data_IF_704627311334
#
_entry.id   IF_704627311334
#
_cell.length_a   1.000
_cell.length_b   1.000
_cell.length_c   1.000
_cell.angle_alpha   90.00
_cell.angle_beta   90.00
_cell.angle_gamma   90.00
#
_symmetry.space_group_name_H-M   'P 1'
#
loop_
_entity.id
_entity.type
_entity.pdbx_description
1 polymer ?
#
# COMPACT_ATOMS: atom_id res chain seq x y z
N UNK A 1 1.73 -21.07 -1.91
CA UNK A 1 0.71 -19.93 -1.57
C UNK A 1 -0.18 -19.26 -2.74
N UNK A 2 -1.35 -18.60 -1.62
CA UNK A 2 -2.22 -18.48 -2.63
C UNK A 2 -1.84 -16.25 -3.05
N UNK A 3 -2.09 -16.36 -4.06
CA UNK A 3 -1.77 -14.61 -4.78
C UNK A 3 -2.79 -14.22 -4.09
N UNK A 4 -3.32 -13.29 -3.87
CA UNK A 4 -4.19 -12.08 -3.91
C UNK A 4 -3.43 -10.76 -4.39
N UNK A 5 -2.11 -10.39 -4.58
CA UNK A 5 -1.26 -9.11 -5.16
C UNK A 5 -2.78 -8.32 -5.83
N UNK A 6 -2.35 -9.41 -7.37
CA UNK A 6 -3.29 -8.30 -8.09
C UNK A 6 -4.58 -8.16 -8.04
N UNK A 7 -5.52 -8.25 -7.35
CA UNK A 7 -6.64 -8.41 -6.74
C UNK A 7 -6.95 -7.38 -5.67
N UNK A 8 -6.25 -7.10 -5.20
CA UNK A 8 -5.52 -6.23 -4.11
C UNK A 8 -5.12 -4.83 -4.63
N UNK A 9 -4.30 -4.84 -5.04
CA UNK A 9 -3.64 -3.59 -6.61
C UNK A 9 -5.23 -3.81 -7.41
N UNK A 10 -5.78 -3.86 -7.99
CA UNK A 10 -6.80 -3.53 -8.48
C UNK A 10 -7.77 -2.91 -8.32
N UNK A 11 -7.95 -3.27 -6.79
CA UNK A 11 -9.10 -2.54 -6.17
C UNK A 11 -8.92 -1.13 -5.24
N UNK A 12 -7.08 -1.60 -5.07
CA UNK A 12 -6.46 0.15 -4.31
C UNK A 12 -6.62 0.92 -5.68
N UNK A 13 -5.80 1.02 -6.62
CA UNK A 13 -6.05 1.53 -7.74
C UNK A 13 -6.94 2.20 -8.46
N UNK A 14 -8.16 1.06 -8.28
CA UNK A 14 -9.25 1.71 -8.58
C UNK A 14 -9.99 3.05 -7.05
N UNK A 15 -9.97 2.63 -6.25
CA UNK A 15 -10.27 3.52 -5.20
C UNK A 15 -9.96 4.42 -5.02
N UNK A 16 -8.25 4.41 -5.70
CA UNK A 16 -7.35 5.86 -4.95
C UNK A 16 -7.38 6.63 -5.63
N UNK A 17 -7.36 6.02 -7.44
CA UNK A 17 -7.83 6.80 -8.60
C UNK A 17 -9.29 7.63 -8.57
N UNK A 18 -10.05 7.04 -8.22
CA UNK A 18 -11.68 7.37 -8.59
C UNK A 18 -11.77 8.17 -6.99
N UNK A 19 -10.95 8.18 -5.97
CA UNK A 19 -11.44 9.02 -4.83
C UNK A 19 -10.71 10.24 -4.61
N UNK A 20 -9.22 10.39 -5.13
CA UNK A 20 -8.42 11.74 -5.46
C UNK A 20 -8.66 12.51 -6.21
N UNK A 21 -8.29 13.94 -5.75
CA UNK A 21 -9.20 14.95 -6.47
C UNK A 21 -7.44 15.41 -7.12
N UNK A 22 -6.52 14.38 -7.04
CA UNK A 22 -5.32 14.91 -7.65
C UNK A 22 -4.63 13.98 -8.99
N UNK A 23 -5.50 12.82 -9.06
CA UNK A 23 -5.33 12.29 -10.54
C UNK A 23 -4.05 11.24 -10.27
N UNK A 24 -3.66 10.80 -9.08
CA UNK A 24 -2.47 10.13 -8.59
C UNK A 24 -2.03 8.33 -9.70
N UNK A 25 -1.23 8.22 -10.02
CA UNK A 25 -0.96 7.09 -10.88
C UNK A 25 -0.78 6.08 -9.48
N UNK A 26 -0.92 4.75 -9.85
CA UNK A 26 -1.53 3.65 -8.72
C UNK A 26 0.06 2.50 -9.78
N UNK A 27 0.96 2.31 -8.83
CA UNK A 27 1.98 1.49 -9.78
C UNK A 27 2.47 0.46 -8.78
N UNK A 28 2.89 -0.24 -9.49
CA UNK A 28 3.39 -1.46 -8.64
C UNK A 28 4.47 -1.86 -8.51
N UNK A 29 5.57 -1.01 -8.83
CA UNK A 29 6.92 -0.82 -8.94
C UNK A 29 7.18 0.48 -9.44
N UNK A 30 8.52 1.19 -8.56
CA UNK A 30 8.93 2.24 -9.00
C UNK A 30 9.34 2.51 -10.73
N UNK A 31 8.80 3.20 -11.18
CA UNK A 31 8.76 3.43 -12.49
C UNK A 31 9.94 4.55 -12.67
N UNK A 32 11.09 4.69 -14.30
CA UNK A 32 11.53 5.85 -14.33
C UNK A 32 11.01 6.94 -14.57
N UNK A 33 9.72 6.84 -15.25
CA UNK A 33 9.04 8.18 -15.76
C UNK A 33 7.94 8.32 -15.02
N UNK A 34 8.41 8.94 -13.63
CA UNK A 34 6.88 9.47 -12.66
C UNK A 34 6.47 10.86 -12.59
N UNK A 35 5.29 10.56 -13.15
CA UNK A 35 4.34 11.77 -12.93
C UNK A 35 3.82 11.48 -11.44
N UNK A 36 3.77 12.96 -11.27
CA UNK A 36 3.36 13.08 -9.57
C UNK A 36 2.49 13.57 -9.16
N UNK A 37 1.37 13.14 -8.53
CA UNK A 37 1.70 12.51 -7.11
C UNK A 37 1.73 10.66 -7.66
N UNK A 38 2.22 9.92 -6.98
CA UNK A 38 2.67 8.76 -7.49
C UNK A 38 2.26 7.77 -5.98
N UNK A 39 1.44 6.47 -6.36
CA UNK A 39 1.34 6.09 -4.89
C UNK A 39 1.93 4.37 -5.75
N UNK A 40 3.05 3.92 -4.73
CA UNK A 40 3.55 2.69 -5.25
C UNK A 40 3.60 1.45 -4.46
N UNK A 41 2.83 0.54 -4.35
CA UNK A 41 1.81 -0.44 -3.45
C UNK A 41 2.73 -1.86 -3.96
N UNK A 42 3.62 -2.44 -2.88
CA UNK A 42 4.20 -3.55 -3.42
C UNK A 42 4.25 -4.68 -2.08
N UNK A 43 3.76 -6.05 -2.91
CA UNK A 43 3.60 -6.69 -1.93
C UNK A 43 5.45 -7.66 -1.44
N UNK A 44 5.72 -7.62 -0.13
CA UNK A 44 6.43 -8.43 0.29
C UNK A 44 6.62 -9.82 0.27
N UNK A 45 7.76 -10.08 0.23
CA UNK A 45 7.03 -11.50 -0.06
C UNK A 45 7.11 -12.28 0.75
N UNK A 46 6.15 -13.20 0.77
CA UNK A 46 4.99 -14.01 1.78
C UNK A 46 6.15 -15.16 2.34
N UNK A 47 5.81 -15.22 3.97
CA UNK A 47 6.52 -16.31 4.57
C UNK A 47 5.27 -17.15 4.72
N UNK A 48 5.65 -18.71 4.76
CA UNK A 48 4.55 -19.75 5.75
C UNK A 48 4.95 -18.89 7.34
N UNK A 49 3.51 -18.94 7.68
CA UNK A 49 3.32 -17.78 9.19
C UNK A 49 3.97 -18.95 10.18
N UNK A 50 4.02 -19.44 10.04
CA UNK A 50 4.56 -20.73 11.15
C UNK A 50 4.80 -22.28 10.57
N UNK A 51 6.13 -22.48 9.92
CA UNK A 51 6.36 -24.42 9.19
C UNK A 51 6.64 -25.07 9.91
N UNK A 52 5.77 -25.04 11.30
CA UNK A 52 5.46 -26.21 11.87
C UNK A 52 4.61 -26.46 12.65
N UNK A 53 3.22 -25.33 11.82
CA UNK A 53 2.04 -25.59 11.91
C UNK A 53 2.10 -27.25 11.17
N UNK A 54 1.14 -27.60 11.80
CA UNK A 54 -0.10 -28.69 10.29
C UNK A 54 -0.57 -27.97 9.25
N UNK A 55 -0.01 -29.19 8.27
CA UNK A 55 -0.29 -28.19 6.72
C UNK A 55 -1.96 -27.91 6.92
N UNK A 56 -3.23 -28.14 7.37
CA UNK A 56 -4.12 -28.05 7.45
C UNK A 56 -4.25 -26.48 8.32
N UNK A 57 -3.82 -26.07 8.81
CA UNK A 57 -3.88 -24.55 9.42
C UNK A 57 -2.57 -23.95 8.89
N UNK A 58 -1.99 -23.87 8.01
CA UNK A 58 -1.53 -23.05 7.25
C UNK A 58 -1.56 -21.76 6.66
N UNK A 59 -0.87 -20.55 7.66
CA UNK A 59 -1.38 -19.38 7.23
C UNK A 59 0.14 -18.51 6.78
N UNK A 60 -0.17 -17.55 5.97
CA UNK A 60 1.24 -16.42 5.09
C UNK A 60 0.83 -15.52 5.58
N UNK A 61 2.12 -14.69 5.85
CA UNK A 61 2.29 -13.48 6.15
C UNK A 61 1.93 -12.52 5.04
N UNK A 62 1.04 -11.60 4.98
CA UNK A 62 0.98 -10.51 3.95
C UNK A 62 1.44 -9.58 4.49
N UNK A 63 2.53 -9.07 3.31
CA UNK A 63 2.62 -7.69 4.02
C UNK A 63 2.79 -6.81 2.46
N UNK A 64 2.14 -5.39 2.75
CA UNK A 64 2.58 -4.78 1.63
C UNK A 64 3.48 -3.63 2.14
N UNK A 65 4.27 -2.84 1.25
CA UNK A 65 4.97 -2.14 1.56
C UNK A 65 4.18 -0.61 0.71
N UNK A 66 3.61 0.57 1.33
CA UNK A 66 3.62 1.66 0.16
C UNK A 66 4.14 3.18 0.59
N UNK A 67 4.80 3.07 -0.85
CA UNK A 67 5.29 4.43 -1.09
C UNK A 67 4.65 5.38 -1.52
N UNK A 68 4.10 6.64 -0.88
CA UNK A 68 3.90 7.91 -1.63
C UNK A 68 4.50 9.18 -1.81
N UNK A 69 4.79 9.54 -3.29
CA UNK A 69 5.07 10.75 -3.72
C UNK A 69 4.61 11.66 -4.19
N UNK A 70 4.83 12.68 -3.45
CA UNK A 70 4.12 13.84 -4.47
C UNK A 70 5.21 15.56 -4.41
N UNK A 71 4.93 16.29 -5.02
CA UNK A 71 5.48 17.34 -5.12
C UNK A 71 4.30 18.48 -4.98
N UNK A 72 4.68 19.89 -5.17
CA UNK A 72 3.71 21.10 -4.96
C UNK A 72 2.89 20.86 -5.92
N UNK A 73 1.88 21.43 -6.36
CA UNK A 73 1.15 21.36 -7.42
C UNK A 73 0.35 22.51 -7.88
N UNK A 74 0.50 23.68 -8.36
CA UNK A 74 0.12 25.12 -8.06
C UNK A 74 -0.08 25.48 -6.81
N UNK A 75 -1.20 25.84 -6.16
CA UNK A 75 -1.46 26.61 -5.23
C UNK A 75 -1.38 25.28 -3.59
N UNK A 76 -1.51 24.45 -4.34
CA UNK A 76 -1.65 22.60 -3.79
C UNK A 76 -0.17 22.09 -3.06
N UNK A 77 -0.07 22.33 -1.34
CA UNK A 77 1.26 21.55 -1.08
C UNK A 77 1.25 20.19 -1.23
N UNK A 78 2.67 19.53 -1.50
CA UNK A 78 3.15 18.29 -1.17
C UNK A 78 2.51 17.75 -0.01
N UNK A 79 2.21 18.26 1.32
CA UNK A 79 2.11 17.31 2.40
C UNK A 79 0.58 17.53 2.22
N UNK A 80 -0.08 18.17 2.05
CA UNK A 80 -1.85 17.99 1.44
C UNK A 80 -2.03 16.83 0.43
N UNK A 81 -1.66 16.86 -0.40
CA UNK A 81 -1.44 15.81 -1.56
C UNK A 81 -1.22 14.35 -0.70
N UNK A 82 -0.12 13.74 -0.07
CA UNK A 82 0.17 13.27 0.45
C UNK A 82 -0.69 12.69 1.92
N UNK A 83 -1.25 13.43 2.77
CA UNK A 83 -2.39 13.24 3.53
C UNK A 83 -3.68 13.21 2.98
N UNK A 84 -4.27 13.65 1.95
CA UNK A 84 -5.24 12.64 0.80
C UNK A 84 -4.47 11.11 0.50
N UNK A 85 -3.57 11.14 -0.03
CA UNK A 85 -3.40 9.83 -0.70
C UNK A 85 -3.10 8.79 0.40
N UNK A 86 -2.55 9.13 1.73
CA UNK A 86 -2.34 8.75 2.90
C UNK A 86 -3.96 8.17 3.64
N UNK A 87 -4.66 8.82 3.06
CA UNK A 87 -5.80 8.49 3.93
C UNK A 87 -6.65 7.90 3.32
N UNK A 88 -6.60 7.69 1.76
CA UNK A 88 -7.13 6.84 0.80
C UNK A 88 -6.34 5.19 1.01
N UNK A 89 -5.36 5.32 1.06
CA UNK A 89 -4.36 4.13 1.07
C UNK A 89 -5.06 3.06 2.20
N UNK A 90 -5.26 4.15 3.60
CA UNK A 90 -5.49 3.85 4.46
C UNK A 90 -6.81 2.57 4.75
N UNK A 91 -7.91 3.86 4.08
CA UNK A 91 -8.91 3.25 3.76
C UNK A 91 -9.75 1.77 3.18
N UNK A 92 -8.17 1.63 2.24
CA UNK A 92 -8.30 0.56 1.55
C UNK A 92 -7.72 -0.66 2.39
N UNK A 93 -6.66 -0.74 3.28
CA UNK A 93 -5.74 -1.76 3.83
C UNK A 93 -6.35 -1.82 5.09
N UNK A 94 -6.78 -1.07 5.83
CA UNK A 94 -6.93 -1.27 7.01
C UNK A 94 -8.77 -0.85 7.24
N UNK A 95 -9.26 -0.40 6.16
CA UNK A 95 -10.70 -0.53 7.02
C UNK A 95 -11.13 -1.28 6.24
N UNK A 96 -11.31 -1.85 4.89
CA UNK A 96 -12.02 -2.63 4.20
C UNK A 96 -11.36 -4.10 4.30
N UNK A 97 -9.96 -3.96 3.83
CA UNK A 97 -8.77 -5.58 4.16
C UNK A 97 -8.43 -5.66 5.96
N UNK A 98 -9.22 -4.72 6.55
CA UNK A 98 -9.16 -4.81 7.97
C UNK A 98 -7.29 -5.13 8.10
N UNK A 99 -6.58 -5.06 7.53
CA UNK A 99 -4.94 -5.06 7.81
C UNK A 99 -4.63 -4.50 9.33
N UNK A 100 -3.22 -4.58 9.57
CA UNK A 100 -2.69 -3.60 10.83
C UNK A 100 -1.70 -3.28 9.96
N UNK A 101 -2.03 -1.81 10.46
CA UNK A 101 -0.97 -0.77 9.80
C UNK A 101 0.47 -0.67 10.94
N UNK A 102 1.45 -1.13 10.23
CA UNK A 102 3.02 -1.26 11.37
C UNK A 102 3.50 -0.11 11.11
N UNK A 103 3.44 0.74 9.99
CA UNK A 103 4.24 2.09 10.09
C UNK A 103 3.17 2.88 9.19
N UNK A 104 4.07 5.04 9.68
CA UNK A 104 3.52 5.67 8.78
C UNK A 104 4.44 6.88 9.12
N UNK A 105 5.61 7.12 8.53
CA UNK A 105 6.84 7.30 8.28
C UNK A 105 6.83 8.60 7.06
N UNK A 106 7.42 9.52 7.42
CA UNK A 106 8.10 10.35 6.42
C UNK A 106 9.01 10.54 6.46
N UNK A 107 9.22 9.26 4.65
CA UNK A 107 10.60 9.20 4.45
C UNK A 107 11.58 9.99 3.93
N UNK A 108 13.02 9.55 4.24
CA UNK A 108 14.14 10.41 3.25
C UNK A 108 13.89 10.23 1.83
N UNK A 109 14.19 11.33 1.01
CA UNK A 109 14.18 11.51 -0.21
C UNK A 109 15.18 12.48 -0.62
N UNK A 110 16.20 11.95 -1.49
CA UNK A 110 17.02 12.84 -2.08
C UNK A 110 16.60 14.18 -2.86
N UNK A 111 15.73 14.06 -3.55
CA UNK A 111 15.29 15.08 -3.72
C UNK A 111 14.31 15.90 -2.90
N UNK A 112 14.59 17.29 -2.11
CA UNK A 112 13.84 17.84 -1.47
C UNK A 112 12.23 18.60 -1.78
N UNK A 113 12.64 18.83 -3.16
CA UNK A 113 10.68 19.51 -3.69
C UNK A 113 9.73 17.89 -3.97
N UNK A 114 10.21 16.82 -3.37
CA UNK A 114 9.38 15.84 -3.22
C UNK A 114 9.27 14.75 -1.70
N UNK A 115 7.92 15.50 -1.98
CA UNK A 115 7.56 14.36 -0.06
C UNK A 115 7.10 12.90 -0.41
N UNK A 116 8.10 11.56 0.32
CA UNK A 116 7.81 10.93 -0.12
C UNK A 116 6.97 10.18 1.46
N UNK A 117 5.96 9.43 1.70
CA UNK A 117 5.39 8.55 2.76
C UNK A 117 5.48 7.57 2.53
N UNK A 118 5.62 6.94 3.78
CA UNK A 118 6.42 5.75 3.77
C UNK A 118 4.81 4.86 4.52
N UNK A 119 4.04 3.56 4.55
CA UNK A 119 3.71 2.74 4.84
C UNK A 119 3.69 1.20 4.47
N UNK A 120 3.30 0.54 6.08
CA UNK A 120 3.19 -0.50 5.83
C UNK A 120 1.77 -1.38 6.12
N UNK A 121 1.65 -2.63 6.03
CA UNK A 121 0.51 -2.82 6.22
C UNK A 121 0.44 -4.51 6.53
N UNK A 122 0.22 -5.45 7.27
CA UNK A 122 0.58 -6.35 7.82
C UNK A 122 -1.15 -6.94 7.73
N UNK A 123 -0.96 -8.20 7.59
CA UNK A 123 -2.13 -9.27 7.57
C UNK A 123 -1.63 -10.98 7.74
N UNK A 124 -2.44 -11.65 7.59
CA UNK A 124 -2.49 -13.13 8.27
C UNK A 124 -3.28 -13.31 6.31
N UNK A 125 -2.94 -14.62 5.96
CA UNK A 125 -3.96 -15.07 5.20
C UNK A 125 -3.64 -16.55 4.95
N UNK A 126 -5.06 -17.33 4.84
CA UNK A 126 -4.68 -18.81 4.61
C UNK A 126 -4.70 -19.64 3.02
N UNK A 127 -5.07 -20.59 2.72
CA UNK A 127 -4.83 -21.23 1.63
C UNK A 127 -6.04 -20.69 0.85
N UNK A 128 -7.18 -20.86 1.64
CA UNK A 128 -8.31 -19.95 0.51
C UNK A 128 -8.74 -18.60 0.50
N UNK A 129 -6.90 -18.14 0.65
CA UNK A 129 -7.57 -16.34 0.65
C UNK A 129 -8.05 -15.48 1.33
N UNK A 130 -8.32 -16.17 2.26
CA UNK A 130 -9.01 -15.42 3.39
C UNK A 130 -8.35 -14.83 4.49
N UNK A 131 -8.15 -13.48 4.30
CA UNK A 131 -7.46 -12.30 5.08
C UNK A 131 -8.31 -12.61 6.36
N UNK A 132 -6.92 -12.78 7.71
CA UNK A 132 -7.66 -12.75 8.88
C UNK A 132 -7.56 -11.32 9.22
N UNK A 133 -8.30 -10.92 9.51
CA UNK A 133 -9.18 -8.71 10.33
C UNK A 133 -8.30 -8.90 11.04
N UNK A 134 -7.68 -7.51 11.63
CA UNK A 134 -7.37 -7.59 13.21
C UNK A 134 -8.57 -7.69 13.90
#
# INVERSE_FOLDING_TARGET
MPDVYDEIFEYASKYIKSNSKHSPRVLKEVSETTKLPTVIIEQINDHLYDENLDKSDQRFDLIYEINIYAEDKGTTRKHAIVDELKRLVNNVFDEHYGMNRRANTKAPNADLTVEKRYLRYEAKIDENKKIYRR
#
